data_IF_026305358646
#
_entry.id   IF_026305358646
#
_cell.length_a   1.000
_cell.length_b   1.000
_cell.length_c   1.000
_cell.angle_alpha   90.00
_cell.angle_beta   90.00
_cell.angle_gamma   90.00
#
_symmetry.space_group_name_H-M   'P 1'
#
loop_
_entity.id
_entity.type
_entity.pdbx_description
1 polymer ?
#
# COMPACT_ATOMS: atom_id res chain seq x y z
N UNK A 1 -26.61 -3.56 12.86
CA UNK A 1 -25.58 -5.07 12.47
C UNK A 1 -24.20 -5.12 12.26
N UNK A 2 -23.19 -3.95 11.59
CA UNK A 2 -22.32 -3.90 11.62
C UNK A 2 -21.34 -3.58 13.16
N UNK A 3 -22.45 -2.47 13.63
CA UNK A 3 -20.89 -2.33 15.19
C UNK A 3 -21.49 -3.32 16.43
N UNK A 4 -22.35 -4.33 15.84
CA UNK A 4 -22.45 -4.91 16.77
C UNK A 4 -21.72 -6.52 16.25
N UNK A 5 -21.56 -6.75 15.29
CA UNK A 5 -20.77 -7.97 15.10
C UNK A 5 -18.88 -7.36 15.20
N UNK A 6 -18.97 -6.37 14.63
CA UNK A 6 -17.30 -5.66 15.04
C UNK A 6 -16.76 -5.82 16.41
N UNK A 7 -18.08 -5.33 17.24
CA UNK A 7 -18.22 -5.53 19.04
C UNK A 7 -17.72 -7.27 19.02
N UNK A 8 -18.57 -8.06 18.55
CA UNK A 8 -18.35 -9.27 18.71
C UNK A 8 -16.78 -10.20 18.38
N UNK A 9 -16.42 -9.75 17.21
CA UNK A 9 -15.08 -9.75 17.29
C UNK A 9 -14.10 -8.82 17.61
N UNK A 10 -14.28 -8.36 18.71
CA UNK A 10 -13.28 -7.36 19.48
C UNK A 10 -12.82 -8.76 20.79
N UNK A 11 -11.69 -8.24 21.00
CA UNK A 11 -11.13 -9.30 21.98
C UNK A 11 -11.01 -8.54 22.95
N UNK A 12 -11.65 -8.45 24.54
CA UNK A 12 -11.14 -7.71 25.53
C UNK A 12 -10.12 -8.03 26.11
N UNK A 13 -9.80 -9.35 26.06
CA UNK A 13 -8.52 -9.77 26.83
C UNK A 13 -7.01 -9.02 26.08
N UNK A 14 -6.82 -9.44 24.63
CA UNK A 14 -5.97 -8.78 24.69
C UNK A 14 -5.97 -7.40 23.53
N UNK A 15 -6.98 -6.85 23.53
CA UNK A 15 -7.26 -5.73 22.66
C UNK A 15 -6.90 -6.04 21.22
N UNK A 16 -6.64 -6.81 20.46
CA UNK A 16 -6.92 -6.93 18.98
C UNK A 16 -8.56 -7.34 18.23
N UNK A 17 -8.54 -7.50 17.18
CA UNK A 17 -10.55 -7.99 16.73
C UNK A 17 -9.36 -9.38 16.14
N UNK A 18 -10.80 -9.89 15.84
CA UNK A 18 -10.96 -11.24 15.33
C UNK A 18 -10.94 -11.09 13.88
N UNK A 19 -10.65 -11.59 12.97
CA UNK A 19 -11.39 -12.14 11.88
C UNK A 19 -12.82 -12.61 11.41
N UNK A 20 -13.20 -13.16 12.67
CA UNK A 20 -14.82 -13.68 13.10
C UNK A 20 -15.01 -13.78 14.24
N UNK A 21 -16.01 -13.48 14.83
CA UNK A 21 -16.59 -14.39 16.05
C UNK A 21 -16.37 -15.90 16.27
N UNK A 22 -15.20 -15.97 17.84
CA UNK A 22 -14.63 -17.05 17.88
C UNK A 22 -13.49 -17.80 17.08
N UNK A 23 -12.31 -17.05 16.42
CA UNK A 23 -10.79 -16.68 16.32
C UNK A 23 -10.30 -16.08 17.25
N UNK A 24 -9.17 -16.11 16.66
CA UNK A 24 -8.12 -15.48 17.38
C UNK A 24 -7.88 -14.10 17.30
N UNK A 25 -7.65 -13.41 17.53
CA UNK A 25 -6.81 -11.59 16.74
C UNK A 25 -6.22 -11.77 15.85
N UNK A 26 -5.43 -10.76 15.27
CA UNK A 26 -4.55 -10.80 14.28
C UNK A 26 -4.36 -9.23 14.03
N UNK A 27 -3.27 -8.80 13.71
CA UNK A 27 -2.81 -7.68 13.00
C UNK A 27 -3.68 -7.10 12.12
N UNK A 28 -4.08 -7.59 10.67
CA UNK A 28 -4.44 -7.12 9.64
C UNK A 28 -6.25 -7.20 9.97
N UNK A 29 -6.74 -8.05 11.18
CA UNK A 29 -8.07 -7.61 11.02
C UNK A 29 -8.15 -6.83 12.37
N UNK A 30 -7.67 -6.54 12.76
CA UNK A 30 -7.47 -5.28 13.68
C UNK A 30 -7.19 -3.89 13.27
N UNK A 31 -6.38 -4.03 11.87
CA UNK A 31 -6.60 -2.68 11.23
C UNK A 31 -8.27 -2.39 11.01
N UNK A 32 -8.53 -3.89 10.04
CA UNK A 32 -9.81 -4.07 9.38
C UNK A 32 -10.52 -3.15 10.72
N UNK A 33 -11.35 -3.96 11.96
CA UNK A 33 -11.70 -3.62 12.96
C UNK A 33 -11.74 -2.61 13.36
N UNK A 34 -9.98 -1.18 13.56
CA UNK A 34 -10.33 -0.19 13.70
C UNK A 34 -10.68 0.98 12.48
N UNK A 35 -9.93 0.27 11.25
CA UNK A 35 -11.09 1.23 9.96
C UNK A 35 -12.67 1.41 10.01
N UNK A 36 -13.09 -0.17 10.45
CA UNK A 36 -14.56 0.15 11.28
C UNK A 36 -15.11 1.12 11.45
N UNK A 37 -14.05 1.22 12.98
CA UNK A 37 -14.42 1.84 14.10
C UNK A 37 -14.53 3.27 13.97
N UNK A 38 -13.94 3.60 13.30
CA UNK A 38 -13.23 4.98 12.53
C UNK A 38 -14.50 5.50 12.12
N UNK A 39 -15.26 4.81 10.64
CA UNK A 39 -15.91 5.21 10.25
C UNK A 39 -17.42 5.40 11.12
N UNK A 40 -17.80 4.42 11.75
CA UNK A 40 -19.34 4.29 12.59
C UNK A 40 -18.83 5.34 13.63
N UNK A 41 -17.72 5.44 14.27
CA UNK A 41 -17.90 6.42 15.09
C UNK A 41 -18.04 7.78 14.56
N UNK A 42 -17.94 8.50 13.26
CA UNK A 42 -18.02 9.84 12.52
C UNK A 42 -19.53 9.67 12.11
N UNK A 43 -20.24 8.65 12.36
CA UNK A 43 -21.91 8.52 12.30
C UNK A 43 -22.59 8.63 13.79
N UNK A 44 -22.06 7.44 14.42
CA UNK A 44 -22.12 7.15 15.72
C UNK A 44 -21.19 6.80 16.89
N UNK A 45 -21.22 7.29 17.97
CA UNK A 45 -19.63 7.20 18.74
C UNK A 45 -20.66 6.46 19.69
N UNK A 46 -21.12 5.69 19.86
CA UNK A 46 -21.70 4.38 21.16
C UNK A 46 -20.63 3.26 20.54
N UNK A 47 -20.33 2.46 19.44
CA UNK A 47 -18.87 2.02 19.54
C UNK A 47 -18.44 2.14 20.48
N UNK A 48 -17.44 3.08 20.94
CA UNK A 48 -16.38 3.34 21.74
C UNK A 48 -16.40 3.19 23.13
N UNK A 49 -17.88 2.72 23.45
CA UNK A 49 -18.53 2.45 24.70
C UNK A 49 -17.74 1.00 25.45
N UNK A 50 -18.12 0.42 23.76
CA UNK A 50 -17.59 -1.53 23.77
C UNK A 50 -16.24 -1.46 23.21
N UNK A 51 -14.92 -0.98 23.08
CA UNK A 51 -13.98 -0.81 23.06
C UNK A 51 -12.87 -0.16 23.88
N UNK A 52 -11.16 -0.42 23.76
CA UNK A 52 -10.67 -0.03 25.24
C UNK A 52 -9.26 0.53 23.47
N UNK A 53 -9.45 1.89 23.14
CA UNK A 53 -8.53 1.92 22.36
C UNK A 53 -6.92 2.08 22.64
N UNK A 54 -7.16 2.50 24.24
CA UNK A 54 -5.40 1.88 24.78
C UNK A 54 -5.54 0.46 24.61
N UNK A 55 -5.83 -0.45 24.46
CA UNK A 55 -5.46 -2.16 24.72
C UNK A 55 -5.27 -1.89 23.19
N UNK A 56 -6.60 -1.42 22.01
CA UNK A 56 -5.86 -2.21 21.14
C UNK A 56 -4.66 -1.30 20.17
N UNK A 57 -3.74 -0.15 20.85
CA UNK A 57 -2.64 0.45 20.48
C UNK A 57 -2.06 -0.34 21.07
N UNK A 58 -1.98 -1.26 22.55
CA UNK A 58 -0.57 -1.85 23.48
C UNK A 58 -0.96 -3.16 22.62
N UNK A 59 -1.83 -3.63 21.91
CA UNK A 59 -1.87 -4.47 21.39
C UNK A 59 -1.01 -4.62 19.85
N UNK A 60 -1.25 -3.51 19.08
CA UNK A 60 -0.57 -3.50 17.66
C UNK A 60 1.53 -3.26 18.31
N UNK A 61 1.36 -2.28 19.06
CA UNK A 61 2.67 -2.15 19.62
C UNK A 61 3.34 -3.78 19.99
N UNK A 62 2.69 -4.76 20.90
CA UNK A 62 3.33 -5.78 21.20
C UNK A 62 3.48 -6.38 20.33
N UNK A 63 3.09 -6.50 19.17
CA UNK A 63 2.54 -7.51 18.16
C UNK A 63 4.01 -7.75 17.63
N UNK A 64 5.43 -7.53 18.37
CA UNK A 64 6.43 -7.71 17.86
C UNK A 64 6.91 -9.33 18.04
N UNK A 65 7.86 -9.80 17.40
CA UNK A 65 8.40 -11.42 17.73
C UNK A 65 8.81 -11.62 18.73
N UNK A 66 9.69 -10.49 19.24
CA UNK A 66 10.77 -10.79 21.22
C UNK A 66 9.36 -10.71 21.69
N UNK A 67 8.59 -10.40 21.81
CA UNK A 67 7.35 -10.15 23.05
C UNK A 67 6.32 -11.47 22.81
N UNK A 68 6.26 -11.92 21.28
CA UNK A 68 5.23 -13.46 21.38
C UNK A 68 6.37 -14.17 21.44
N UNK A 69 7.53 -14.72 21.40
CA UNK A 69 8.31 -15.77 21.45
C UNK A 69 9.64 -15.55 22.90
N UNK A 70 9.20 -15.63 23.81
CA UNK A 70 10.04 -15.82 25.12
C UNK A 70 10.42 -17.48 25.23
N UNK A 71 10.30 -17.91 23.93
CA UNK A 71 10.79 -19.49 23.92
C UNK A 71 12.32 -19.17 22.95
N UNK A 72 12.99 -19.96 23.61
CA UNK A 72 14.58 -20.49 23.30
C UNK A 72 14.44 -21.01 21.46
N UNK A 73 13.38 -21.02 20.78
CA UNK A 73 13.10 -21.70 19.64
C UNK A 73 14.01 -21.36 17.96
N UNK A 74 14.31 -20.00 18.61
CA UNK A 74 14.40 -19.07 17.32
C UNK A 74 16.08 -18.64 18.07
N UNK A 75 17.06 -19.41 17.44
CA UNK A 75 18.55 -18.47 17.68
C UNK A 75 18.78 -17.56 17.76
N UNK A 76 19.00 -17.04 18.80
CA UNK A 76 19.06 -15.40 19.21
C UNK A 76 20.25 -14.52 18.85
N UNK A 77 20.96 -15.04 17.90
CA UNK A 77 22.36 -14.53 17.02
C UNK A 77 22.22 -13.65 15.95
N UNK A 78 20.94 -14.30 15.22
CA UNK A 78 20.32 -13.62 14.14
C UNK A 78 19.51 -12.29 14.14
N UNK A 79 18.86 -11.78 14.97
CA UNK A 79 18.02 -11.11 15.49
C UNK A 79 17.77 -10.00 16.08
N UNK A 80 19.24 -9.81 16.71
CA UNK A 80 19.80 -8.81 17.80
C UNK A 80 19.29 -7.49 17.44
N UNK A 81 19.40 -6.89 16.14
CA UNK A 81 19.24 -5.25 16.27
C UNK A 81 17.93 -5.32 15.12
N UNK A 82 17.13 -6.46 14.61
CA UNK A 82 16.32 -5.69 13.75
C UNK A 82 14.83 -6.18 14.65
N UNK A 83 13.96 -5.09 14.55
CA UNK A 83 12.64 -5.56 15.46
C UNK A 83 11.53 -5.65 14.03
N UNK A 84 11.07 -7.13 14.47
CA UNK A 84 10.13 -7.86 13.38
C UNK A 84 8.69 -7.97 14.00
N UNK A 85 7.49 -7.25 13.12
CA UNK A 85 6.41 -7.43 13.76
C UNK A 85 5.95 -8.70 13.17
N UNK A 86 4.65 -9.44 13.95
CA UNK A 86 4.16 -10.33 12.86
C UNK A 86 2.59 -10.47 13.42
N UNK A 87 2.08 -11.13 12.28
CA UNK A 87 0.21 -11.09 11.86
C UNK A 87 -0.36 -11.57 13.75
N UNK A 88 0.15 -12.61 13.99
CA UNK A 88 0.11 -13.05 14.81
C UNK A 88 1.04 -13.83 15.78
N UNK A 89 0.87 -15.09 16.92
CA UNK A 89 1.39 -15.86 17.73
C UNK A 89 2.09 -17.02 16.67
N UNK A 90 2.40 -17.23 15.57
CA UNK A 90 2.47 -17.87 14.31
C UNK A 90 3.70 -17.71 13.55
N UNK A 91 3.62 -15.88 13.78
CA UNK A 91 5.29 -15.72 13.56
C UNK A 91 5.31 -15.30 12.12
N UNK A 92 4.62 -14.88 10.96
CA UNK A 92 4.41 -14.43 10.13
C UNK A 92 5.00 -13.02 9.84
N UNK A 93 6.00 -13.21 8.89
CA UNK A 93 6.04 -11.19 8.73
C UNK A 93 6.61 -10.86 7.37
N UNK A 94 5.63 -9.81 7.34
CA UNK A 94 5.45 -9.14 5.95
C UNK A 94 5.87 -7.74 6.13
N UNK A 95 6.24 -6.82 5.19
CA UNK A 95 5.80 -5.81 5.06
C UNK A 95 4.40 -4.76 4.96
N UNK A 96 3.29 -5.30 4.91
CA UNK A 96 2.12 -5.35 4.83
C UNK A 96 1.33 -5.31 6.56
N UNK A 97 2.19 -6.21 7.29
CA UNK A 97 1.75 -6.06 8.76
C UNK A 97 2.07 -5.01 9.46
N UNK A 98 3.31 -4.40 9.09
CA UNK A 98 4.11 -3.10 9.21
C UNK A 98 2.97 -2.04 8.69
N UNK A 99 2.93 -2.15 8.07
CA UNK A 99 1.82 -0.87 7.71
C UNK A 99 0.99 -1.02 8.31
N UNK A 100 -0.06 -2.22 8.38
CA UNK A 100 -1.19 -2.34 9.14
C UNK A 100 -1.38 -1.99 10.90
N UNK A 101 0.18 -1.94 11.21
CA UNK A 101 0.27 -1.38 12.26
C UNK A 101 0.91 -0.25 12.61
N UNK A 102 1.37 0.49 11.51
CA UNK A 102 1.66 1.61 11.25
C UNK A 102 0.21 2.62 11.16
N UNK A 103 -0.80 2.38 10.04
CA UNK A 103 -1.32 2.66 10.04
C UNK A 103 -2.81 2.37 11.22
N UNK A 104 -2.63 1.41 11.76
CA UNK A 104 -3.78 1.45 13.07
C UNK A 104 -3.47 2.40 13.64
N UNK A 105 -2.24 2.54 14.16
CA UNK A 105 -1.64 3.98 14.81
C UNK A 105 -2.11 5.21 14.75
N UNK A 106 -2.01 5.43 13.42
CA UNK A 106 -2.02 6.61 12.60
C UNK A 106 -3.63 6.49 13.10
N UNK A 107 -4.37 5.93 12.47
CA UNK A 107 -6.24 6.06 12.86
C UNK A 107 -6.34 6.32 14.10
N UNK A 108 -6.20 5.89 15.03
CA UNK A 108 -6.17 5.48 16.65
C UNK A 108 -6.00 7.11 17.23
N UNK A 109 -4.83 7.63 16.75
CA UNK A 109 -5.31 8.88 17.00
C UNK A 109 -5.80 9.53 16.69
N UNK A 110 -5.90 10.02 14.85
CA UNK A 110 -7.03 10.59 14.47
C UNK A 110 -8.54 10.24 15.49
N UNK A 111 -9.10 9.15 15.87
CA UNK A 111 -9.78 9.12 16.83
C UNK A 111 -9.67 9.73 17.89
N UNK A 112 -8.99 9.88 18.64
CA UNK A 112 -8.95 10.37 20.23
C UNK A 112 -8.07 11.72 19.99
N UNK A 113 -7.90 12.52 18.64
CA UNK A 113 -7.74 13.65 18.68
C UNK A 113 -5.95 13.90 18.87
N UNK A 114 -5.72 13.16 19.24
CA UNK A 114 -3.98 13.33 19.72
C UNK A 114 -3.32 13.48 18.79
N UNK A 115 -2.00 14.08 19.11
CA UNK A 115 -0.36 13.72 18.60
C UNK A 115 0.14 12.72 19.33
N UNK A 116 -0.07 11.93 20.08
CA UNK A 116 0.95 10.73 20.01
C UNK A 116 2.00 9.95 19.50
N UNK A 117 1.53 9.99 18.06
CA UNK A 117 2.52 9.60 16.89
C UNK A 117 4.00 9.96 17.45
N UNK A 118 4.16 11.29 17.21
CA UNK A 118 5.49 11.82 16.94
C UNK A 118 5.97 11.17 18.79
N UNK A 119 5.02 10.73 19.88
CA UNK A 119 5.67 10.52 21.11
C UNK A 119 5.71 8.64 21.32
N UNK A 120 5.16 8.22 20.00
CA UNK A 120 5.14 6.31 19.78
C UNK A 120 6.45 6.39 19.11
N UNK A 121 7.18 7.08 17.77
CA UNK A 121 8.27 7.40 17.06
C UNK A 121 9.39 7.76 17.83
N UNK A 122 9.24 8.36 19.20
CA UNK A 122 10.32 9.22 19.97
C UNK A 122 10.38 8.23 21.08
N UNK A 123 9.45 7.49 21.67
CA UNK A 123 9.23 6.26 23.00
C UNK A 123 10.01 4.93 22.76
N UNK A 124 10.82 4.97 21.95
CA UNK A 124 11.89 3.43 21.86
C UNK A 124 10.61 2.41 21.10
N UNK A 125 9.56 2.32 20.38
CA UNK A 125 8.74 1.34 20.11
C UNK A 125 8.34 1.18 18.62
N UNK A 126 8.55 2.49 18.09
CA UNK A 126 9.05 2.19 16.84
C UNK A 126 10.08 2.90 16.44
N UNK A 127 11.58 2.24 16.80
CA UNK A 127 12.59 3.07 16.90
C UNK A 127 13.63 2.84 15.29
N UNK A 128 14.83 3.43 15.38
CA UNK A 128 15.41 3.32 14.11
C UNK A 128 15.62 1.58 13.43
N UNK A 129 15.28 0.55 14.37
CA UNK A 129 15.43 -1.05 13.78
C UNK A 129 14.03 -1.02 13.02
N UNK A 130 13.50 -0.47 13.50
CA UNK A 130 11.74 -0.57 12.42
C UNK A 130 11.92 -0.02 10.92
N UNK A 131 12.44 0.94 11.32
CA UNK A 131 12.73 2.15 9.67
C UNK A 131 14.01 1.11 9.38
N UNK A 132 15.16 1.12 10.14
CA UNK A 132 15.65 -0.17 8.91
C UNK A 132 15.63 -1.32 8.64
N UNK A 133 14.80 -1.95 9.31
CA UNK A 133 13.56 -3.08 8.79
C UNK A 133 12.88 -2.73 7.42
N UNK A 134 12.49 -1.63 7.43
CA UNK A 134 11.79 -1.21 6.05
C UNK A 134 12.45 -0.82 4.88
N UNK A 135 13.65 0.19 5.15
CA UNK A 135 14.85 0.33 4.51
C UNK A 135 15.88 -0.89 3.99
N UNK A 136 15.62 -2.32 4.78
CA UNK A 136 16.28 -3.56 4.10
C UNK A 136 15.35 -4.30 2.68
N UNK A 137 13.85 -3.93 2.92
CA UNK A 137 12.95 -4.16 2.46
C UNK A 137 13.46 -2.92 0.60
N UNK A 138 14.24 -2.16 0.75
CA UNK A 138 13.85 -1.70 -0.30
C UNK A 138 15.18 -1.89 -1.65
N UNK A 139 14.94 -2.41 -2.50
CA UNK A 139 15.41 -3.72 -3.88
C UNK A 139 16.16 -2.00 -4.54
N UNK A 140 17.24 -2.32 -5.37
CA UNK A 140 17.83 -1.75 -6.36
C UNK A 140 17.36 -1.18 -7.51
N UNK A 141 15.94 -1.48 -7.89
CA UNK A 141 15.34 -1.48 -8.68
C UNK A 141 13.95 -0.31 -8.40
N UNK A 142 14.23 0.03 -7.20
CA UNK A 142 13.19 1.24 -6.55
C UNK A 142 12.11 0.73 -5.92
N UNK A 143 11.47 -0.62 -5.85
CA UNK A 143 10.51 -1.27 -5.06
C UNK A 143 10.97 -1.90 -3.59
N UNK A 144 9.69 -1.92 -2.86
CA UNK A 144 10.25 -2.69 -1.99
C UNK A 144 9.83 -4.52 -1.81
N UNK A 145 10.25 -5.38 -1.33
CA UNK A 145 9.99 -6.82 -1.40
C UNK A 145 9.22 -6.85 -0.07
N UNK A 146 8.78 -8.10 0.28
CA UNK A 146 7.59 -8.37 1.29
C UNK A 146 8.63 -8.38 2.80
N UNK A 147 9.82 -8.80 2.47
CA UNK A 147 11.07 -9.12 3.34
C UNK A 147 12.60 -8.46 2.62
N UNK A 148 12.82 -8.24 3.60
CA UNK A 148 14.84 -7.73 3.24
C UNK A 148 14.75 -9.21 1.95
N UNK A 149 15.89 -8.83 0.85
CA UNK A 149 15.90 -9.07 -0.43
C UNK A 149 14.49 -10.06 -1.20
N UNK A 150 13.33 -9.35 -0.75
CA UNK A 150 12.19 -10.45 -1.02
C UNK A 150 11.93 -9.14 -2.88
N UNK A 151 11.59 -9.95 -3.95
CA UNK A 151 10.88 -9.24 -5.30
C UNK A 151 9.95 -7.44 -4.94
N UNK A 152 10.73 -7.20 -5.58
CA UNK A 152 10.12 -5.79 -5.42
C UNK A 152 8.39 -6.14 -6.24
N UNK A 153 7.42 -5.50 -5.13
CA UNK A 153 6.11 -5.40 -5.28
C UNK A 153 5.80 -4.39 -4.65
N UNK A 154 4.75 -3.97 -5.94
CA UNK A 154 3.72 -2.59 -6.19
C UNK A 154 2.85 -2.63 -4.85
N UNK A 155 2.30 -3.73 -4.11
CA UNK A 155 1.84 -3.95 -3.17
C UNK A 155 2.04 -3.64 -1.42
N UNK A 156 3.79 -3.90 -1.58
CA UNK A 156 4.65 -3.98 -0.41
C UNK A 156 5.36 -2.57 -0.49
N UNK A 157 5.66 -2.02 -2.19
CA UNK A 157 6.15 -0.34 -2.01
C UNK A 157 5.07 0.00 -1.35
N UNK A 158 3.81 0.33 -2.04
CA UNK A 158 2.89 1.25 -0.87
C UNK A 158 3.26 1.01 0.74
N UNK A 159 2.91 -0.64 1.02
CA UNK A 159 3.06 -0.59 2.85
C UNK A 159 3.90 0.13 3.10
N UNK A 160 5.67 -0.01 2.66
CA UNK A 160 6.44 0.69 3.15
C UNK A 160 6.75 2.28 3.02
N UNK A 161 5.94 3.01 1.88
CA UNK A 161 6.40 4.16 1.63
C UNK A 161 4.82 4.62 2.44
N UNK A 162 3.81 3.85 2.78
CA UNK A 162 3.02 4.74 3.81
C UNK A 162 3.63 5.07 5.42
N UNK A 163 4.26 3.52 5.82
CA UNK A 163 5.14 3.70 6.87
C UNK A 163 6.58 4.75 6.91
N UNK A 164 6.42 4.87 5.66
CA UNK A 164 7.90 6.01 5.85
C UNK A 164 7.38 7.43 5.64
N UNK A 165 5.95 7.57 4.94
CA UNK A 165 5.17 8.45 5.44
C UNK A 165 4.85 9.32 6.49
N UNK A 166 4.17 8.40 6.95
CA UNK A 166 3.42 8.50 8.61
C UNK A 166 4.76 8.75 9.92
N UNK A 167 5.61 8.15 9.32
CA UNK A 167 6.90 8.32 10.39
C UNK A 167 7.75 9.49 10.04
N UNK A 168 7.78 10.28 8.64
CA UNK A 168 8.03 11.63 8.17
C UNK A 168 9.90 11.08 8.04
N UNK A 169 10.20 9.86 7.48
CA UNK A 169 11.41 9.05 6.90
C UNK A 169 11.67 8.73 5.12
N UNK A 170 10.88 9.52 4.63
CA UNK A 170 10.66 9.11 3.16
C UNK A 170 11.84 9.96 2.61
N UNK A 171 12.44 10.73 3.06
CA UNK A 171 14.13 11.02 2.50
C UNK A 171 15.09 9.91 2.97
N UNK A 172 14.80 8.46 3.32
CA UNK A 172 15.87 7.75 2.93
C UNK A 172 15.85 6.61 1.87
N UNK A 173 14.79 6.94 1.31
CA UNK A 173 14.83 6.05 -0.09
C UNK A 173 15.24 7.02 -1.44
N UNK A 174 15.72 6.49 -2.51
CA UNK A 174 15.41 7.43 -3.28
C UNK A 174 14.07 7.05 -4.54
N UNK A 175 13.63 8.65 -4.19
CA UNK A 175 12.62 8.92 -4.36
C UNK A 175 12.12 8.80 -6.30
N UNK A 176 13.18 8.93 -6.92
CA UNK A 176 13.34 9.15 -8.72
C UNK A 176 13.40 7.83 -8.92
N UNK A 177 14.17 6.77 -8.46
CA UNK A 177 14.13 5.27 -8.70
C UNK A 177 12.57 4.81 -8.38
N UNK A 178 12.08 5.19 -7.13
CA UNK A 178 10.69 4.66 -6.62
C UNK A 178 9.79 5.29 -8.05
N UNK A 179 9.88 6.35 -8.28
CA UNK A 179 8.52 6.98 -9.34
C UNK A 179 8.80 6.21 -10.74
N UNK A 180 10.19 5.61 -11.05
CA UNK A 180 10.33 5.01 -12.26
C UNK A 180 9.79 3.58 -12.14
N UNK A 181 10.12 3.04 -10.93
CA UNK A 181 9.33 1.50 -10.60
C UNK A 181 8.35 1.49 -10.76
N UNK A 182 7.30 2.77 -10.43
CA UNK A 182 5.90 2.76 -9.97
C UNK A 182 5.62 3.14 -12.08
N UNK A 183 6.40 3.62 -12.59
CA UNK A 183 5.74 4.27 -13.68
C UNK A 183 6.30 2.81 -14.58
N UNK A 184 7.18 2.23 -14.83
CA UNK A 184 7.30 0.90 -15.78
C UNK A 184 5.69 -0.20 -15.33
N UNK A 185 5.27 0.12 -14.08
CA UNK A 185 4.06 -1.04 -13.80
C UNK A 185 3.12 -0.79 -14.68
N UNK A 186 2.82 0.54 -15.03
CA UNK A 186 1.76 0.89 -16.09
C UNK A 186 1.95 -0.60 -17.40
N UNK A 187 0.92 -1.09 -17.63
CA UNK A 187 1.30 -1.10 -19.02
C UNK A 187 0.41 -0.76 -20.60
N UNK A 188 1.68 0.17 -21.66
CA UNK A 188 1.71 0.75 -22.35
C UNK A 188 2.07 -0.34 -23.61
N UNK A 189 0.81 -0.07 -24.58
CA UNK A 189 1.71 -0.35 -25.84
C UNK A 189 2.38 -0.15 -26.69
N UNK A 190 3.77 -0.77 -26.65
CA UNK A 190 5.01 -0.62 -27.70
C UNK A 190 4.69 0.13 -28.96
N UNK A 191 4.63 0.93 -29.31
CA UNK A 191 4.69 1.58 -30.89
C UNK A 191 5.56 0.99 -31.81
N UNK A 192 6.95 0.29 -30.67
CA UNK A 192 8.19 0.12 -31.44
C UNK A 192 8.24 -1.19 -32.31
N UNK A 193 6.79 -1.03 -32.87
CA UNK A 193 7.04 -2.22 -34.52
C UNK A 193 7.74 -1.75 -35.54
N UNK A 194 8.29 -0.52 -35.83
CA UNK A 194 9.02 0.42 -36.89
C UNK A 194 10.48 0.37 -36.84
N UNK A 195 10.89 -0.66 -35.95
CA UNK A 195 12.27 -0.83 -37.06
C UNK A 195 12.74 -2.34 -36.20
N UNK A 196 13.39 -3.48 -37.36
CA UNK A 196 13.90 -3.82 -37.56
C UNK A 196 14.25 -5.03 -36.74
N UNK A 197 12.82 -5.78 -37.17
CA UNK A 197 13.10 -7.36 -37.65
C UNK A 197 11.88 -8.06 -37.94
N UNK A 198 11.65 -7.74 -39.16
CA UNK A 198 10.55 -8.59 -39.87
C UNK A 198 10.39 -10.10 -39.65
N UNK A 199 10.44 -10.41 -38.46
CA UNK A 199 9.39 -11.83 -38.47
C UNK A 199 7.75 -11.76 -38.59
N UNK A 200 7.04 -11.82 -39.32
CA UNK A 200 5.70 -12.37 -39.91
C UNK A 200 5.34 -12.91 -38.63
N UNK A 201 5.62 -13.20 -37.18
CA UNK A 201 4.73 -13.49 -36.43
C UNK A 201 3.38 -13.01 -35.88
N UNK A 202 2.53 -13.59 -36.95
CA UNK A 202 1.37 -13.81 -36.30
C UNK A 202 0.57 -13.28 -34.70
N UNK A 203 0.75 -12.45 -34.08
CA UNK A 203 -0.12 -12.41 -33.15
C UNK A 203 -1.10 -12.88 -33.21
N UNK A 204 -1.56 -13.73 -32.42
CA UNK A 204 -2.76 -14.72 -32.69
C UNK A 204 -4.21 -13.60 -32.64
N UNK A 205 -4.86 -13.92 -32.84
CA UNK A 205 -6.14 -12.79 -32.60
C UNK A 205 -6.19 -12.67 -31.37
N UNK A 206 -6.39 -13.84 -30.40
CA UNK A 206 -6.08 -14.10 -29.09
C UNK A 206 -5.29 -13.00 -28.05
N UNK A 207 -3.92 -13.05 -28.66
CA UNK A 207 -2.91 -12.04 -28.07
C UNK A 207 -3.06 -10.83 -28.13
N UNK A 208 -3.82 -10.01 -29.44
CA UNK A 208 -4.18 -8.55 -29.74
C UNK A 208 -5.57 -7.89 -28.47
N UNK A 209 -6.21 -8.92 -28.40
CA UNK A 209 -7.41 -8.93 -27.87
C UNK A 209 -6.83 -9.19 -26.09
N UNK A 210 -5.66 -9.67 -25.59
CA UNK A 210 -5.46 -10.10 -24.25
C UNK A 210 -4.39 -8.70 -24.35
N UNK A 211 -3.75 -8.07 -24.94
CA UNK A 211 -3.10 -6.79 -25.25
C UNK A 211 -3.96 -5.14 -24.93
N UNK A 212 -5.09 -5.35 -25.44
CA UNK A 212 -6.12 -4.11 -25.71
C UNK A 212 -6.66 -4.15 -24.49
N UNK A 213 -7.26 -5.32 -23.78
CA UNK A 213 -8.16 -5.53 -22.74
C UNK A 213 -6.70 -5.30 -21.19
N UNK A 214 -5.84 -5.67 -21.48
CA UNK A 214 -4.90 -5.04 -20.51
C UNK A 214 -4.28 -3.51 -20.73
N UNK A 215 -4.37 -3.11 -21.94
CA UNK A 215 -3.85 -1.29 -21.94
C UNK A 215 -4.35 -0.71 -20.56
N UNK A 216 -3.26 -0.04 -20.52
CA UNK A 216 -3.33 1.10 -19.13
C UNK A 216 -3.76 0.70 -17.88
N UNK A 217 -3.67 -0.24 -17.76
CA UNK A 217 -4.00 -1.19 -16.57
C UNK A 217 -2.27 -1.48 -15.96
N UNK A 218 -2.58 -2.05 -14.42
CA UNK A 218 -0.90 -1.92 -13.42
C UNK A 218 -0.48 -3.47 -13.16
N UNK A 219 0.44 -3.76 -13.58
CA UNK A 219 0.95 -4.82 -13.20
C UNK A 219 1.70 -4.67 -11.71
N UNK A 220 1.32 -5.37 -10.37
CA UNK A 220 2.20 -6.05 -9.45
C UNK A 220 3.61 -6.24 -9.87
N UNK A 221 4.03 -6.51 -10.41
CA UNK A 221 5.47 -6.95 -10.83
C UNK A 221 6.20 -7.18 -12.33
N UNK A 222 7.28 -6.74 -12.48
CA UNK A 222 7.54 -6.97 -14.23
C UNK A 222 7.14 -8.21 -14.65
N UNK A 223 7.03 -8.16 -16.15
CA UNK A 223 6.67 -9.51 -16.59
C UNK A 223 5.29 -10.57 -15.66
N UNK A 224 4.71 -9.77 -15.11
CA UNK A 224 3.25 -10.01 -14.41
C UNK A 224 2.12 -9.02 -15.39
N UNK A 225 1.10 -10.09 -15.04
CA UNK A 225 -0.62 -9.10 -15.65
C UNK A 225 -0.93 -8.12 -14.62
N UNK A 226 -1.34 -7.57 -15.34
CA UNK A 226 -1.91 -6.32 -14.66
C UNK A 226 -3.15 -6.89 -13.99
N UNK A 227 -3.71 -5.78 -12.84
CA UNK A 227 -4.76 -6.20 -12.14
C UNK A 227 -5.15 -4.57 -11.37
N UNK A 228 -6.30 -4.95 -11.06
CA UNK A 228 -7.22 -3.25 -10.94
C UNK A 228 -7.23 -2.97 -9.55
N UNK A 229 -6.53 -3.36 -8.55
CA UNK A 229 -6.49 -3.50 -7.18
C UNK A 229 -4.76 -2.58 -7.38
N UNK A 230 -3.57 -2.86 -8.31
CA UNK A 230 -2.31 -2.25 -8.20
C UNK A 230 -2.62 -0.77 -9.08
N UNK A 231 -4.38 -0.58 -10.01
CA UNK A 231 -5.03 0.84 -10.22
C UNK A 231 -4.58 1.92 -8.19
N UNK A 232 -4.66 0.95 -7.15
CA UNK A 232 -4.87 1.61 -6.18
C UNK A 232 -3.70 1.77 -5.91
N UNK A 233 -2.48 1.09 -4.97
CA UNK A 233 -1.65 0.97 -4.72
C UNK A 233 -0.31 1.53 -5.38
N UNK A 234 -0.06 1.51 -6.48
CA UNK A 234 0.66 2.00 -7.40
C UNK A 234 0.13 3.58 -7.42
N UNK A 235 -1.02 3.98 -7.62
CA UNK A 235 -1.68 5.66 -7.38
C UNK A 235 -1.51 6.26 -6.21
N UNK A 236 -1.61 5.75 -5.33
CA UNK A 236 -1.82 5.88 -3.94
C UNK A 236 0.12 5.95 -3.51
N UNK A 237 0.76 4.86 -3.71
CA UNK A 237 2.51 5.56 -3.99
C UNK A 237 2.75 6.88 -4.50
N UNK A 238 2.43 6.95 -5.62
CA UNK A 238 2.56 8.23 -6.59
C UNK A 238 1.83 9.38 -5.80
N UNK A 239 0.98 9.18 -5.06
CA UNK A 239 0.27 10.85 -4.28
C UNK A 239 1.00 10.79 -3.19
N UNK A 240 1.62 9.71 -2.57
CA UNK A 240 2.25 9.65 -1.19
C UNK A 240 3.45 10.59 -1.69
N UNK A 241 4.00 10.38 -2.31
CA UNK A 241 5.59 10.64 -2.84
C UNK A 241 5.37 12.31 -3.24
N UNK A 242 4.32 12.86 -4.53
CA UNK A 242 3.81 13.67 -5.19
C UNK A 242 3.43 15.08 -3.67
N UNK A 243 2.43 14.50 -2.87
CA UNK A 243 1.74 15.25 -2.08
C UNK A 243 3.50 15.52 -1.25
N UNK A 244 3.95 15.19 -0.77
CA UNK A 244 5.50 15.53 -0.10
C UNK A 244 6.63 16.01 -0.63
N UNK A 245 6.96 15.75 -2.23
CA UNK A 245 7.60 16.29 -2.97
C UNK A 245 8.55 17.76 -2.37
N UNK A 246 7.30 18.68 -1.72
CA UNK A 246 7.82 19.90 -1.66
C UNK A 246 9.26 19.85 -0.29
N UNK A 247 9.32 18.59 0.19
CA UNK A 247 10.31 18.53 1.75
C UNK A 247 11.20 18.60 1.12
N UNK A 248 11.38 17.72 -0.48
CA UNK A 248 12.42 17.35 -1.35
C UNK A 248 13.36 18.19 -2.23
N UNK A 249 12.37 19.12 -3.08
CA UNK A 249 12.53 20.01 -3.87
C UNK A 249 13.45 21.28 -3.38
N UNK A 250 13.50 21.00 -2.22
CA UNK A 250 14.58 21.99 -1.43
C UNK A 250 16.02 22.12 -1.75
N UNK A 251 16.62 20.62 -1.85
CA UNK A 251 17.59 20.69 -1.62
C UNK A 251 18.24 19.84 -3.31
N UNK A 252 17.59 20.01 -4.30
CA UNK A 252 17.74 19.65 -5.92
C UNK A 252 17.78 20.96 -6.55
N UNK A 253 17.31 22.17 -6.28
CA UNK A 253 18.04 22.93 -7.33
C UNK A 253 19.39 24.10 -7.13
N UNK A 254 19.98 23.34 -6.25
CA UNK A 254 21.37 24.11 -6.17
C UNK A 254 22.63 23.24 -7.05
N UNK A 255 22.52 21.65 -7.27
CA UNK A 255 23.70 21.36 -8.33
C UNK A 255 23.78 21.57 -9.83
N UNK A 256 23.79 22.75 -10.13
CA UNK A 256 23.98 23.24 -11.35
C UNK A 256 25.13 21.63 -12.27
N UNK A 257 25.14 20.34 -12.57
CA UNK A 257 25.79 19.83 -13.37
C UNK A 257 24.83 18.85 -14.36
N UNK A 258 25.05 19.69 -15.44
CA UNK A 258 24.66 18.76 -16.61
C UNK A 258 25.30 17.63 -16.94
N UNK A 259 25.01 16.58 -16.88
CA UNK A 259 25.64 15.32 -17.41
C UNK A 259 24.59 14.38 -17.21
N UNK A 260 23.44 14.34 -18.27
CA UNK A 260 22.92 13.33 -19.11
C UNK A 260 22.62 13.25 -20.24
N UNK A 261 23.39 13.57 -21.54
CA UNK A 261 22.57 13.66 -23.07
C UNK A 261 22.24 12.12 -23.62
N UNK A 262 21.38 11.62 -23.51
CA UNK A 262 20.95 10.18 -24.27
C UNK A 262 19.70 10.87 -25.08
N UNK A 263 19.41 10.37 -26.12
CA UNK A 263 18.67 10.77 -27.24
C UNK A 263 17.24 9.44 -26.40
N UNK A 264 16.82 9.75 -25.37
CA UNK A 264 15.52 8.51 -25.32
C UNK A 264 14.22 8.83 -25.42
N UNK A 265 13.49 8.17 -25.92
CA UNK A 265 11.72 8.60 -26.11
C UNK A 265 11.35 8.95 -24.64
N UNK A 266 11.89 9.95 -24.17
CA UNK A 266 11.11 10.94 -22.87
C UNK A 266 11.22 11.80 -23.10
N UNK A 267 10.23 12.72 -23.84
CA UNK A 267 10.32 13.71 -24.52
C UNK A 267 9.47 14.75 -23.13
N UNK A 268 8.84 14.20 -22.22
CA UNK A 268 8.02 14.95 -20.78
C UNK A 268 9.31 14.60 -19.61
N UNK A 269 9.94 15.85 -19.71
CA UNK A 269 10.83 16.15 -18.76
C UNK A 269 9.99 16.40 -17.18
N UNK A 270 8.86 15.45 -17.02
CA UNK A 270 8.35 15.96 -15.43
C UNK A 270 8.15 14.56 -14.85
N UNK A 271 9.05 14.32 -14.39
CA UNK A 271 9.40 13.13 -13.38
C UNK A 271 7.88 12.86 -12.60
N UNK A 272 7.54 13.38 -12.38
CA UNK A 272 5.64 13.74 -11.51
C UNK A 272 4.60 13.34 -12.74
N UNK A 273 5.08 12.85 -13.64
CA UNK A 273 3.89 12.09 -15.01
C UNK A 273 4.20 11.16 -14.46
N UNK A 274 3.93 10.22 -13.59
CA UNK A 274 4.17 8.87 -13.58
C UNK A 274 3.02 8.26 -14.11
N UNK A 275 1.85 8.50 -14.62
CA UNK A 275 0.91 7.34 -15.17
C UNK A 275 0.04 8.22 -16.09
N UNK A 276 -0.55 7.53 -17.11
CA UNK A 276 -1.53 8.12 -17.72
C UNK A 276 -2.77 7.65 -17.30
N UNK A 277 -3.43 8.80 -16.69
CA UNK A 277 -4.33 8.35 -15.82
C UNK A 277 -5.99 8.21 -17.09
N UNK A 278 -5.61 8.60 -17.73
CA UNK A 278 -7.26 8.61 -18.62
C UNK A 278 -7.39 7.22 -19.45
N UNK A 279 -5.90 6.03 -19.47
CA UNK A 279 -6.13 4.70 -20.50
C UNK A 279 -6.31 4.00 -19.03
N UNK A 280 -5.71 4.43 -18.03
CA UNK A 280 -5.77 3.67 -16.29
C UNK A 280 -7.44 3.87 -16.04
N UNK A 281 -8.22 4.85 -15.75
CA UNK A 281 -9.28 5.05 -15.71
C UNK A 281 -10.29 4.31 -16.52
N UNK A 282 -10.05 3.97 -18.10
CA UNK A 282 -10.42 3.21 -19.20
C UNK A 282 -10.29 1.97 -18.96
N UNK A 283 -8.95 1.49 -18.48
CA UNK A 283 -8.58 0.00 -17.53
C UNK A 283 -9.74 -0.55 -16.64
N UNK A 284 -9.98 0.06 -15.68
CA UNK A 284 -10.46 0.00 -14.29
C UNK A 284 -11.87 0.04 -14.72
N UNK A 285 -12.51 0.87 -15.67
CA UNK A 285 -14.00 0.41 -16.26
C UNK A 285 -14.32 -0.48 -16.86
N UNK A 286 -13.19 -1.27 -17.30
CA UNK A 286 -13.44 -2.22 -18.22
C UNK A 286 -13.37 -3.62 -17.40
N UNK A 287 -12.93 -3.54 -16.43
CA UNK A 287 -12.98 -4.82 -15.35
C UNK A 287 -14.58 -4.36 -14.36
N UNK A 288 -15.40 -3.24 -14.77
CA UNK A 288 -16.48 -3.45 -13.98
C UNK A 288 -17.48 -4.55 -14.92
N UNK A 289 -18.26 -5.26 -13.91
CA UNK A 289 -19.32 -6.21 -14.45
C UNK A 289 -20.25 -5.77 -14.84
N UNK A 290 -21.18 -6.09 -15.71
CA UNK A 290 -22.59 -5.42 -16.20
C UNK A 290 -23.29 -6.09 -15.31
N UNK A 291 -23.45 -6.84 -14.21
CA UNK A 291 -24.18 -6.94 -13.09
C UNK A 291 -23.77 -6.27 -11.84
N UNK A 292 -23.02 -5.38 -12.02
CA UNK A 292 -22.18 -4.69 -10.89
C UNK A 292 -21.68 -5.14 -9.97
N UNK A 293 -20.34 -4.75 -9.46
CA UNK A 293 -18.65 -4.62 -8.97
C UNK A 293 -18.19 -4.65 -9.91
N UNK A 294 -16.66 -4.81 -9.55
CA UNK A 294 -15.48 -5.29 -10.26
C UNK A 294 -14.53 -6.44 -10.29
N UNK A 295 -14.01 -6.98 -10.77
CA UNK A 295 -12.94 -8.23 -10.73
C UNK A 295 -11.35 -7.10 -10.90
N UNK A 296 -10.91 -8.35 -11.02
CA UNK A 296 -9.27 -7.96 -11.15
C UNK A 296 -9.30 -7.58 -12.43
N UNK A 297 -9.63 -8.13 -13.48
CA UNK A 297 -9.66 -7.99 -14.98
C UNK A 297 -11.12 -7.94 -15.46
N UNK A 298 -10.61 -7.53 -16.97
CA UNK A 298 -11.87 -7.43 -17.22
C UNK A 298 -12.39 -8.76 -18.04
N UNK A 299 -13.80 -8.98 -17.70
CA UNK A 299 -14.44 -10.51 -18.09
C UNK A 299 -14.23 -11.34 -17.11
N UNK A 300 -13.47 -11.12 -15.94
CA UNK A 300 -13.64 -12.33 -14.66
C UNK A 300 -15.15 -11.43 -13.58
N UNK A 301 -15.47 -12.77 -12.50
CA UNK A 301 -16.08 -12.37 -11.80
C UNK A 301 -15.83 -11.22 -10.66
N UNK A 302 -16.98 -10.68 -10.56
CA UNK A 302 -16.55 -9.39 -9.21
C UNK A 302 -15.99 -9.81 -7.38
N UNK A 303 -15.42 -9.24 -6.96
CA UNK A 303 -15.21 -9.23 -5.20
C UNK A 303 -14.54 -8.13 -4.78
N UNK A 304 -15.45 -8.20 -3.83
CA UNK A 304 -15.11 -6.70 -3.01
C UNK A 304 -13.96 -6.44 -2.41
N UNK A 305 -12.91 -7.13 -2.62
CA UNK A 305 -11.44 -6.73 -2.72
C UNK A 305 -11.09 -5.95 -3.53
N UNK A 306 -11.53 -6.25 -5.27
CA UNK A 306 -11.69 -5.51 -6.06
C UNK A 306 -12.58 -4.50 -6.18
N UNK A 307 -13.66 -4.53 -6.28
CA UNK A 307 -14.78 -3.41 -6.10
C UNK A 307 -13.89 -2.26 -5.66
N UNK A 308 -13.36 -2.54 -4.04
CA UNK A 308 -13.26 -1.41 -2.95
C UNK A 308 -12.00 -0.63 -3.91
N UNK A 309 -10.96 -1.22 -4.17
CA UNK A 309 -9.72 -0.71 -4.99
C UNK A 309 -10.22 0.02 -6.02
N UNK A 310 -10.89 -0.67 -6.62
CA UNK A 310 -11.21 0.07 -8.11
C UNK A 310 -12.30 1.10 -7.83
N UNK A 311 -13.04 1.32 -7.08
CA UNK A 311 -13.80 2.30 -6.50
C UNK A 311 -12.65 3.79 -5.87
N UNK A 312 -12.12 2.99 -4.99
CA UNK A 312 -10.92 4.10 -4.11
C UNK A 312 -9.97 4.51 -5.27
N UNK A 313 -9.45 4.17 -6.57
CA UNK A 313 -8.49 4.07 -7.61
C UNK A 313 -9.39 5.69 -8.28
N UNK A 314 -10.17 5.24 -8.52
CA UNK A 314 -11.74 6.39 -9.40
C UNK A 314 -12.04 7.38 -8.69
N UNK A 315 -11.97 7.56 -7.32
CA UNK A 315 -11.94 8.29 -6.74
C UNK A 315 -10.13 9.07 -6.58
N UNK A 316 -9.04 8.45 -6.54
CA UNK A 316 -8.29 9.93 -6.67
C UNK A 316 -8.29 10.33 -7.91
N UNK A 317 -8.34 9.32 -9.29
CA UNK A 317 -7.77 9.75 -10.59
C UNK A 317 -9.28 11.13 -10.38
N UNK A 318 -10.17 11.33 -9.53
CA UNK A 318 -10.78 12.43 -10.43
C UNK A 318 -12.72 12.11 -10.75
N UNK A 319 -12.59 10.83 -10.42
CA UNK A 319 -13.84 10.86 -11.18
C UNK A 319 -15.26 10.70 -10.54
N UNK A 320 -16.01 11.59 -11.45
CA UNK A 320 -17.48 12.27 -10.75
C UNK A 320 -18.33 11.26 -9.71
N UNK A 321 -18.91 11.87 -8.97
CA UNK A 321 -19.74 11.37 -7.87
C UNK A 321 -18.97 10.40 -6.70
N UNK A 322 -17.64 10.40 -6.87
CA UNK A 322 -17.21 9.57 -5.43
C UNK A 322 -17.22 10.72 -4.91
N UNK A 323 -16.92 10.03 -2.95
CA UNK A 323 -16.46 10.61 -2.24
C UNK A 323 -15.06 10.33 -2.04
N UNK A 324 -14.33 11.65 -1.78
CA UNK A 324 -12.75 11.25 -1.48
C UNK A 324 -12.22 10.89 -0.47
N UNK A 325 -10.67 9.71 -1.32
CA UNK A 325 -10.13 8.86 -0.51
C UNK A 325 -9.12 9.17 -0.02
N UNK A 326 -8.67 9.32 1.07
CA UNK A 326 -7.17 9.32 2.07
C UNK A 326 -6.86 7.97 1.67
N UNK A 327 -5.80 8.12 0.81
CA UNK A 327 -5.01 7.54 -0.22
C UNK A 327 -3.57 6.94 1.14
N UNK A 328 -3.46 7.43 2.25
CA UNK A 328 -3.11 6.52 3.48
C UNK A 328 -3.58 5.39 3.99
N UNK A 329 -4.81 5.84 4.21
CA UNK A 329 -5.60 4.86 5.51
C UNK A 329 -6.57 3.87 4.31
N UNK A 330 -7.12 3.83 2.71
CA UNK A 330 -7.85 3.63 2.01
C UNK A 330 -8.70 3.56 2.34
N UNK A 331 -9.62 4.91 2.98
CA UNK A 331 -10.24 4.73 3.55
C UNK A 331 -11.26 6.43 3.05
N UNK A 332 -12.82 6.43 3.00
CA UNK A 332 -13.56 7.44 2.50
C UNK A 332 -12.88 8.89 3.40
N UNK A 333 -12.72 10.03 3.21
CA UNK A 333 -12.54 11.14 3.61
C UNK A 333 -13.94 11.67 4.63
N UNK A 334 -14.32 11.58 5.91
CA UNK A 334 -15.45 11.80 6.25
C UNK A 334 -15.09 12.84 7.40
#
# INVERSE_FOLDING_TARGET
MVVEYTKECYCSETGGFAPAVGYAPNVTSTLSGIQIVYLVNNINSSILKYINIKKIREYLINSNIHNIHNTNIYNTNIYNNTLYYCNDLFGDIDTRIDCCIIVGLYILNKIENTNILNNICNNNILNNNFINHLLNCYNFDGGFGQVESGESHVAQTFCCLVCLCILGKLDKINIEETLIYLREKQYILNNTNNTVYNTNNILSNTDNILNKNNYGGIKGRVNKKVDVCYSYWAYASYMIIKNNSNIYNSNIYNDNSNLYNDNNIYNDNNLYNVYDTDNLIEFIMKCQHPNGGFSDRPGNMPDIYHQMFALASLSMLGMDGLNKVDYITSMVEI
#
